data_IF_782381497494
#
_entry.id   IF_782381497494
#
_cell.length_a   1.000
_cell.length_b   1.000
_cell.length_c   1.000
_cell.angle_alpha   90.00
_cell.angle_beta   90.00
_cell.angle_gamma   90.00
#
_symmetry.space_group_name_H-M   'P 1'
#
loop_
_entity.id
_entity.type
_entity.pdbx_description
1 polymer ?
#
# COMPACT_ATOMS: atom_id res chain seq x y z
N UNK A 1 -10.60 1.96 -10.44
CA UNK A 1 -9.77 2.45 -9.14
C UNK A 1 -10.15 3.76 -8.39
N UNK A 2 -10.03 3.29 -7.46
CA UNK A 2 -10.71 4.02 -5.93
C UNK A 2 -9.71 5.25 -5.86
N UNK A 3 -10.20 6.31 -6.23
CA UNK A 3 -9.06 7.62 -5.49
C UNK A 3 -7.70 7.92 -4.28
N UNK A 4 -8.00 6.75 -3.46
CA UNK A 4 -6.67 6.35 -2.57
C UNK A 4 -6.45 5.54 -2.65
N UNK A 5 -6.71 4.73 -3.57
CA UNK A 5 -5.43 3.67 -4.09
C UNK A 5 -4.80 4.28 -5.14
N UNK A 6 -5.09 4.84 -5.99
CA UNK A 6 -4.25 5.61 -7.00
C UNK A 6 -2.97 6.77 -6.33
N UNK A 7 -4.02 7.33 -5.73
CA UNK A 7 -2.87 8.47 -4.40
C UNK A 7 -1.45 7.51 -3.84
N UNK A 8 -1.44 6.46 -3.48
CA UNK A 8 -1.11 5.04 -3.17
C UNK A 8 -0.03 4.55 -4.16
N UNK A 9 -0.38 4.68 -5.31
CA UNK A 9 0.39 4.16 -6.45
C UNK A 9 1.28 4.89 -6.88
N UNK A 10 0.57 6.01 -6.62
CA UNK A 10 1.14 7.39 -7.53
C UNK A 10 2.57 7.96 -6.47
N UNK A 11 2.15 7.77 -5.03
CA UNK A 11 3.66 7.68 -4.16
C UNK A 11 4.50 6.75 -4.19
N UNK A 12 4.21 5.41 -4.15
CA UNK A 12 5.04 4.30 -4.68
C UNK A 12 5.82 4.49 -5.99
N UNK A 13 5.27 5.40 -7.22
CA UNK A 13 6.25 5.33 -8.00
C UNK A 13 7.18 6.87 -8.30
N UNK A 14 6.77 7.20 -7.12
CA UNK A 14 8.00 8.88 -6.96
C UNK A 14 9.17 7.94 -6.63
N UNK A 15 10.23 7.96 -7.82
CA UNK A 15 11.70 7.89 -6.98
C UNK A 15 11.90 9.11 -6.65
N UNK A 16 12.45 8.69 -5.15
CA UNK A 16 13.31 9.87 -4.37
C UNK A 16 14.17 9.66 -3.46
N UNK A 17 14.69 10.90 -3.12
CA UNK A 17 16.23 10.44 -1.99
C UNK A 17 15.86 10.06 -0.15
N UNK A 18 14.71 9.49 -0.27
CA UNK A 18 14.11 9.06 1.47
C UNK A 18 14.37 8.16 1.56
N UNK A 19 15.14 8.31 3.06
CA UNK A 19 15.42 7.55 3.77
C UNK A 19 14.94 6.19 4.27
N UNK A 20 14.91 5.14 4.37
CA UNK A 20 14.10 4.16 4.59
C UNK A 20 13.02 4.05 5.76
N UNK A 21 13.59 5.21 6.94
CA UNK A 21 12.74 4.99 7.92
C UNK A 21 11.53 5.95 7.47
N UNK A 22 11.94 6.74 6.62
CA UNK A 22 10.85 7.99 6.47
C UNK A 22 9.62 7.50 5.22
N UNK A 23 10.42 6.36 4.54
CA UNK A 23 9.67 5.65 3.45
C UNK A 23 8.43 4.69 4.27
N UNK A 24 9.37 4.28 5.13
CA UNK A 24 8.29 3.42 5.90
C UNK A 24 6.92 4.12 6.88
N UNK A 25 7.27 4.79 7.25
CA UNK A 25 6.10 5.63 8.10
C UNK A 25 5.56 6.38 6.94
N UNK A 26 6.16 6.73 5.51
CA UNK A 26 4.59 7.61 4.90
C UNK A 26 4.09 5.99 4.23
N UNK A 27 4.15 5.18 3.63
CA UNK A 27 3.62 4.02 3.60
C UNK A 27 2.49 3.64 4.58
N UNK A 28 3.08 3.53 6.05
CA UNK A 28 2.02 2.98 7.07
C UNK A 28 1.16 4.43 7.01
N UNK A 29 1.21 5.55 6.84
CA UNK A 29 0.16 6.46 6.80
C UNK A 29 -1.16 5.98 5.62
N UNK A 30 -0.15 6.63 4.39
CA UNK A 30 -1.08 5.95 3.33
C UNK A 30 -2.11 4.61 3.64
N UNK A 31 -0.95 3.51 3.76
CA UNK A 31 -1.82 2.02 4.40
C UNK A 31 -3.48 3.04 5.76
N UNK A 32 -2.89 2.97 6.72
CA UNK A 32 -4.43 4.28 7.46
C UNK A 32 -5.11 4.87 6.32
N UNK A 33 -5.12 5.52 5.50
CA UNK A 33 -5.62 6.43 4.81
C UNK A 33 -6.51 5.40 3.94
N UNK A 34 -6.08 4.15 3.27
CA UNK A 34 -6.29 2.91 2.20
C UNK A 34 -7.48 2.52 3.27
N UNK A 35 -7.18 1.95 4.58
CA UNK A 35 -7.96 1.59 5.54
C UNK A 35 -9.44 2.70 6.09
N UNK A 36 -9.30 3.57 5.80
CA UNK A 36 -10.36 4.61 6.12
C UNK A 36 -11.40 4.97 4.97
N UNK A 37 -10.50 4.44 3.98
CA UNK A 37 -11.86 5.24 2.89
C UNK A 37 -12.32 3.98 1.92
N UNK A 38 -11.73 2.93 1.90
CA UNK A 38 -12.07 1.91 1.43
C UNK A 38 -13.65 1.47 2.63
N UNK A 39 -13.37 1.60 3.90
CA UNK A 39 -14.60 1.10 4.53
C UNK A 39 -16.03 1.18 4.00
N UNK A 40 -16.66 0.31 3.81
CA UNK A 40 -16.48 -1.36 4.52
C UNK A 40 -15.33 -2.26 3.71
N UNK A 41 -14.60 -2.74 4.27
CA UNK A 41 -13.75 -3.27 3.71
C UNK A 41 -14.21 -4.85 3.39
N UNK A 42 -13.55 -5.50 2.29
CA UNK A 42 -14.08 -7.09 2.20
C UNK A 42 -12.95 -7.85 2.94
N UNK A 43 -12.91 -9.46 3.64
CA UNK A 43 -12.23 -9.92 4.34
C UNK A 43 -10.84 -9.96 3.11
N UNK A 44 -10.74 -9.66 1.89
CA UNK A 44 -9.95 -10.16 0.66
C UNK A 44 -9.24 -8.91 1.11
N UNK A 45 -9.50 -7.59 1.11
CA UNK A 45 -8.91 -6.40 1.35
C UNK A 45 -8.48 -5.99 2.78
N UNK A 46 -9.18 -6.26 3.66
CA UNK A 46 -8.24 -6.68 4.98
C UNK A 46 -7.35 -7.79 5.12
N UNK A 47 -7.34 -8.57 4.61
CA UNK A 47 -5.63 -9.37 4.40
C UNK A 47 -5.29 -9.08 3.28
N UNK A 48 -5.22 -8.62 2.66
CA UNK A 48 -4.22 -7.56 1.56
C UNK A 48 -3.75 -6.66 2.29
N UNK A 49 -4.53 -5.35 2.94
CA UNK A 49 -3.74 -4.20 4.00
C UNK A 49 -2.91 -5.35 4.85
N UNK A 50 -3.35 -6.34 5.68
CA UNK A 50 -2.36 -6.86 6.40
C UNK A 50 -0.97 -7.20 6.02
N UNK A 51 -1.26 -7.85 4.79
CA UNK A 51 0.03 -8.56 4.23
C UNK A 51 1.02 -7.56 4.27
N UNK A 52 0.51 -5.95 3.16
CA UNK A 52 1.43 -5.22 2.85
C UNK A 52 1.79 -4.35 4.57
N UNK A 53 1.10 -4.96 5.95
CA UNK A 53 2.27 -4.30 6.83
C UNK A 53 2.81 -5.17 7.14
N UNK A 54 2.45 -6.11 6.86
CA UNK A 54 3.88 -7.56 7.72
C UNK A 54 4.73 -7.18 6.46
N UNK A 55 4.76 -6.69 5.41
CA UNK A 55 6.06 -6.74 4.35
C UNK A 55 6.82 -5.47 5.19
N UNK A 56 6.13 -4.67 5.21
CA UNK A 56 6.67 -3.31 5.54
C UNK A 56 7.63 -3.71 7.26
N UNK A 57 7.19 -4.61 8.21
CA UNK A 57 7.65 -4.69 9.26
C UNK A 57 8.93 -5.92 9.23
N UNK A 58 8.74 -6.50 7.56
CA UNK A 58 10.00 -7.67 7.92
C UNK A 58 10.78 -7.31 6.98
N UNK A 59 11.04 -6.49 6.40
CA UNK A 59 12.08 -5.56 5.19
C UNK A 59 12.97 -4.71 5.97
N UNK A 60 14.66 -5.82 5.97
CA UNK A 60 15.42 -5.40 5.95
C UNK A 60 15.42 -4.15 4.99
N UNK A 61 15.95 -3.05 5.76
CA UNK A 61 16.65 -1.37 6.19
C UNK A 61 16.99 -1.06 4.37
N UNK A 62 17.49 -2.12 3.39
CA UNK A 62 17.94 -2.02 2.20
C UNK A 62 17.82 -1.66 0.97
N UNK A 63 16.77 -1.97 0.79
CA UNK A 63 15.59 -1.94 -0.73
C UNK A 63 14.29 -1.71 -0.88
N UNK A 64 14.59 0.06 -0.97
CA UNK A 64 13.06 0.41 -0.96
C UNK A 64 12.23 0.04 -2.14
N UNK A 65 13.56 -0.12 -3.38
CA UNK A 65 12.73 -0.14 -4.61
C UNK A 65 12.20 -1.34 -4.62
N UNK A 66 12.64 -2.79 -4.03
CA UNK A 66 11.91 -4.19 -4.02
C UNK A 66 10.58 -3.81 -3.44
N UNK A 67 10.23 -2.95 -2.43
CA UNK A 67 9.30 -2.29 -1.32
C UNK A 67 8.37 -2.02 -2.26
N UNK A 68 8.90 -0.48 -2.84
CA UNK A 68 8.02 0.30 -3.48
C UNK A 68 7.50 -0.97 -4.77
N UNK A 69 8.25 -2.12 -5.76
CA UNK A 69 7.44 -2.81 -6.58
C UNK A 69 6.59 -3.86 -5.30
N UNK A 70 6.68 -4.57 -4.69
CA UNK A 70 6.20 -5.40 -3.56
C UNK A 70 4.89 -4.51 -3.64
N UNK A 71 5.11 -2.95 -2.89
CA UNK A 71 3.57 -2.98 -2.33
C UNK A 71 3.03 -2.52 -3.45
N UNK A 72 3.30 -1.91 -4.56
CA UNK A 72 2.82 -1.35 -6.18
C UNK A 72 1.54 -2.97 -6.51
N UNK A 73 2.67 -4.05 -6.46
CA UNK A 73 1.76 -5.33 -6.91
C UNK A 73 0.42 -5.35 -5.75
N UNK A 74 0.79 -5.79 -4.47
CA UNK A 74 -0.43 -5.79 -3.79
C UNK A 74 -1.30 -4.65 -3.49
N UNK A 75 -1.13 -3.59 -4.15
CA UNK A 75 -2.14 -2.35 -4.29
C UNK A 75 -2.81 -2.64 -5.62
N UNK A 76 -2.03 -2.68 -6.83
CA UNK A 76 -3.32 -3.47 -7.87
C UNK A 76 -4.34 -4.12 -7.42
N UNK A 77 -4.25 -5.20 -6.34
CA UNK A 77 -4.85 -6.10 -6.29
C UNK A 77 -6.32 -5.17 -5.56
N UNK A 78 -6.19 -4.43 -4.66
CA UNK A 78 -7.02 -4.11 -4.01
C UNK A 78 -8.16 -3.46 -4.56
N UNK A 79 -8.06 -2.78 -5.83
CA UNK A 79 -8.98 -2.60 -6.67
C UNK A 79 -9.84 -3.42 -7.55
N UNK A 80 -9.65 -4.36 -7.37
CA UNK A 80 -10.12 -5.62 -8.16
C UNK A 80 -11.02 -6.16 -7.32
N UNK A 81 -10.68 -5.78 -6.46
CA UNK A 81 -12.10 -6.35 -4.79
C UNK A 81 -13.08 -5.18 -4.95
N UNK A 82 -12.88 -4.14 -5.21
CA UNK A 82 -13.42 -2.50 -4.86
C UNK A 82 -14.60 -2.64 -6.24
N UNK A 83 -13.72 -3.52 -7.55
CA UNK A 83 -15.11 -3.13 -8.35
C UNK A 83 -15.85 -4.28 -8.43
N UNK A 84 -16.10 -5.47 -7.53
CA UNK A 84 -16.51 -6.86 -7.05
C UNK A 84 -18.26 -6.33 -6.06
N UNK A 85 -17.86 -5.00 -5.65
CA UNK A 85 -18.77 -4.29 -4.47
C UNK A 85 -19.91 -3.60 -5.61
N UNK A 86 -19.41 -3.08 -6.50
CA UNK A 86 -20.51 -2.10 -7.44
C UNK A 86 -21.48 -2.65 -8.35
#
# INVERSE_FOLDING_TARGET
MHPSIHEFIEFLDKEDDTDFGDFKREVDLHLVHLIESLRPLTSEQVWQLRKMREQLLWSYKFDIEEMRSTLRSEAQHLDVYNDIQT
#
